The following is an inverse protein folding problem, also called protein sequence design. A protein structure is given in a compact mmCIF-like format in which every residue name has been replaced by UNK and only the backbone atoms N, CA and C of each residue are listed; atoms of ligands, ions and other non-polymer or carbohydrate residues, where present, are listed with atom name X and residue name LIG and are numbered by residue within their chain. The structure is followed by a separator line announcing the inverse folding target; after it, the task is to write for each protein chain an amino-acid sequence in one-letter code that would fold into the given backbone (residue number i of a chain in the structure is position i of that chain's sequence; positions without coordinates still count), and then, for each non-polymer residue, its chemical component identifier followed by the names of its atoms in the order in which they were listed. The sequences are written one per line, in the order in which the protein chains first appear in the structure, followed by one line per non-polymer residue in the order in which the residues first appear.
data_IF_421650546520
#
_entry.id   IF_421650546520
#
_cell.length_a   1.000
_cell.length_b   1.000
_cell.length_c   1.000
_cell.angle_alpha   90.00
_cell.angle_beta   90.00
_cell.angle_gamma   90.00
#
_symmetry.space_group_name_H-M   'P 1'
#
loop_
_entity.id
_entity.type
_entity.pdbx_description
1 polymer ?
#
# COMPACT_ATOMS: atom_id res chain seq x y z
N UNK A 1 -7.58 -16.86 -23.36
CA UNK A 1 -8.49 -15.58 -22.51
C UNK A 1 -7.35 -15.51 -22.07
N UNK A 2 -6.53 -14.23 -21.84
CA UNK A 2 -5.79 -13.39 -21.29
C UNK A 2 -5.86 -13.01 -19.38
N UNK A 3 -5.53 -12.42 -18.88
CA UNK A 3 -6.05 -12.21 -17.60
C UNK A 3 -6.76 -10.83 -17.52
N UNK A 4 -6.98 -9.90 -18.34
CA UNK A 4 -7.70 -8.84 -18.45
C UNK A 4 -9.29 -9.13 -19.18
N UNK A 5 -8.54 -10.35 -20.19
CA UNK A 5 -10.34 -10.74 -20.90
C UNK A 5 -11.14 -11.24 -19.98
N UNK A 6 -10.19 -12.62 -19.27
CA UNK A 6 -11.48 -12.85 -17.91
C UNK A 6 -11.89 -11.75 -16.85
N UNK A 7 -10.77 -10.70 -16.59
CA UNK A 7 -11.42 -9.74 -15.46
C UNK A 7 -12.53 -8.83 -16.01
N UNK A 8 -12.42 -8.49 -17.30
CA UNK A 8 -13.67 -8.02 -17.99
C UNK A 8 -14.94 -8.23 -18.09
N UNK A 9 -14.78 -9.86 -18.48
CA UNK A 9 -15.77 -10.78 -18.45
C UNK A 9 -16.59 -10.65 -17.33
N UNK A 10 -15.43 -11.27 -16.05
CA UNK A 10 -16.17 -11.45 -14.67
C UNK A 10 -16.37 -9.74 -14.39
N UNK A 11 -16.20 -8.94 -14.77
CA UNK A 11 -17.24 -7.55 -14.39
C UNK A 11 -18.28 -7.18 -15.11
N UNK A 12 -18.31 -7.81 -16.51
CA UNK A 12 -19.77 -7.67 -16.75
C UNK A 12 -20.52 -8.60 -16.69
N UNK A 13 -20.45 -9.93 -16.25
CA UNK A 13 -21.10 -10.63 -15.17
C UNK A 13 -22.03 -9.99 -13.86
N UNK A 14 -21.09 -9.02 -13.34
CA UNK A 14 -21.19 -8.59 -11.92
C UNK A 14 -21.59 -7.32 -11.85
N UNK A 15 -21.53 -6.59 -13.13
CA UNK A 15 -21.84 -4.69 -13.19
C UNK A 15 -23.01 -4.83 -12.73
N UNK A 16 -24.17 -5.59 -13.10
CA UNK A 16 -25.70 -5.04 -13.25
C UNK A 16 -26.25 -5.44 -11.53
N UNK A 17 -25.71 -5.97 -10.45
CA UNK A 17 -25.80 -6.07 -9.42
C UNK A 17 -24.76 -5.28 -8.23
N UNK A 18 -23.95 -4.55 -8.88
CA UNK A 18 -23.26 -3.47 -8.01
C UNK A 18 -23.51 -2.08 -8.92
N UNK A 19 -23.31 -0.98 -7.93
CA UNK A 19 -23.53 0.30 -7.75
C UNK A 19 -22.19 0.87 -8.40
N UNK A 20 -21.15 0.17 -8.60
CA UNK A 20 -20.18 0.55 -8.96
C UNK A 20 -18.63 -0.37 -8.94
N UNK A 21 -18.01 -0.80 -10.41
CA UNK A 21 -16.72 -1.17 -9.75
C UNK A 21 -15.35 -0.54 -9.67
N UNK A 22 -14.29 -0.54 -9.08
CA UNK A 22 -13.34 0.30 -9.04
C UNK A 22 -12.15 -0.53 -9.66
N UNK A 23 -11.69 -0.28 -10.50
CA UNK A 23 -10.17 -0.85 -10.77
C UNK A 23 -9.11 0.22 -11.64
N UNK A 24 -8.59 -0.30 -12.32
CA UNK A 24 -7.42 0.43 -13.12
C UNK A 24 -7.43 0.41 -14.57
N UNK A 25 -7.18 1.66 -14.99
CA UNK A 25 -7.45 2.44 -16.55
C UNK A 25 -5.73 2.91 -17.01
N UNK A 26 -5.02 2.60 -18.41
CA UNK A 26 -4.30 3.48 -18.57
C UNK A 26 -4.18 4.60 -18.57
N UNK A 27 -3.12 5.55 -18.00
CA UNK A 27 -2.92 6.59 -17.66
C UNK A 27 -2.53 7.52 -19.20
N UNK A 28 -2.48 8.53 -19.57
CA UNK A 28 -1.93 9.03 -20.59
C UNK A 28 -0.23 9.70 -19.84
N UNK A 29 -0.06 9.27 -19.45
CA UNK A 29 1.54 9.31 -18.90
C UNK A 29 2.41 8.08 -18.94
N UNK A 30 3.08 7.61 -19.54
CA UNK A 30 3.59 6.60 -19.82
C UNK A 30 4.21 6.17 -18.50
N UNK A 31 4.22 4.92 -18.15
CA UNK A 31 4.26 3.73 -17.15
C UNK A 31 3.55 4.50 -15.78
N UNK A 32 2.50 4.83 -16.06
CA UNK A 32 0.98 5.58 -15.03
C UNK A 32 -0.04 4.55 -15.35
N UNK A 33 -0.66 4.14 -14.38
CA UNK A 33 -2.24 3.75 -14.10
C UNK A 33 -2.89 4.96 -13.58
N UNK A 34 -4.59 4.75 -14.24
CA UNK A 34 -5.42 5.51 -12.65
C UNK A 34 -6.25 4.77 -12.35
N UNK A 35 -6.72 5.00 -11.19
CA UNK A 35 -8.18 4.18 -10.70
C UNK A 35 -9.26 4.72 -11.87
N UNK A 36 -9.78 3.67 -12.19
CA UNK A 36 -11.20 3.30 -12.79
C UNK A 36 -12.50 3.12 -11.95
N UNK A 37 -13.71 3.81 -12.34
CA UNK A 37 -14.85 3.93 -11.20
C UNK A 37 -15.81 3.56 -12.57
N UNK A 38 -15.61 2.13 -12.90
CA UNK A 38 -17.21 1.60 -13.53
C UNK A 38 -18.67 1.69 -13.29
N UNK A 39 -19.01 2.45 -13.49
CA UNK A 39 -20.80 2.24 -13.60
C UNK A 39 -21.63 1.67 -14.46
N UNK A 40 -21.27 1.51 -15.84
CA UNK A 40 -21.57 1.07 -16.77
C UNK A 40 -21.02 0.01 -17.79
N UNK A 41 -21.32 -0.99 -18.36
CA UNK A 41 -20.51 -1.99 -19.09
C UNK A 41 -20.19 -1.55 -20.16
N UNK A 42 -19.86 -0.01 -21.24
CA UNK A 42 -19.39 0.48 -21.93
C UNK A 42 -18.06 1.12 -21.32
N UNK A 43 -17.79 1.19 -20.16
CA UNK A 43 -16.47 1.48 -19.33
C UNK A 43 -15.76 0.50 -19.20
N UNK A 44 -15.76 -0.58 -18.97
CA UNK A 44 -15.28 -2.34 -18.69
C UNK A 44 -14.19 -2.89 -19.72
N UNK A 45 -14.51 -1.84 -21.13
CA UNK A 45 -12.71 -2.27 -22.46
C UNK A 45 -12.14 -0.89 -21.86
N UNK A 46 -11.95 -0.40 -21.17
CA UNK A 46 -10.74 0.53 -20.76
C UNK A 46 -9.75 -0.02 -18.73
N UNK A 47 -10.80 -1.25 -18.44
CA UNK A 47 -9.91 -2.09 -17.41
C UNK A 47 -8.67 -2.35 -17.56
N UNK A 48 -7.94 -2.35 -17.33
CA UNK A 48 -6.40 -3.14 -17.44
C UNK A 48 -5.69 -3.61 -15.86
N UNK A 49 -5.53 -4.64 -15.82
CA UNK A 49 -4.37 -5.78 -14.66
C UNK A 49 -3.24 -5.80 -15.21
N UNK A 50 -1.47 -5.18 -14.82
CA UNK A 50 -1.06 -5.51 -15.51
C UNK A 50 0.65 -5.06 -14.22
N UNK A 51 1.84 -5.18 -14.70
CA UNK A 51 2.88 -5.00 -13.37
C UNK A 51 2.57 -3.22 -13.19
N UNK A 52 1.86 -2.47 -13.98
CA UNK A 52 1.95 -0.79 -13.22
C UNK A 52 1.25 -0.16 -12.71
N UNK A 53 -0.59 -1.66 -11.91
CA UNK A 53 -1.02 -1.74 -11.24
C UNK A 53 -0.80 -1.30 -9.30
N UNK A 54 -0.22 -0.26 -9.69
CA UNK A 54 0.70 -0.12 -7.94
C UNK A 54 0.07 0.47 -7.33
N UNK A 55 -0.93 0.95 -7.46
CA UNK A 55 -1.82 2.13 -6.69
C UNK A 55 -2.97 1.24 -5.68
N UNK A 56 -2.66 1.60 -4.13
CA UNK A 56 -3.75 0.35 -3.64
C UNK A 56 -5.19 0.95 -3.27
N UNK A 57 -6.18 0.37 -4.33
CA UNK A 57 -7.96 0.53 -5.00
C UNK A 57 -8.48 0.62 -3.22
N UNK A 58 -7.95 -0.33 -2.03
CA UNK A 58 -8.58 -0.33 -1.01
C UNK A 58 -8.66 1.20 -0.11
N UNK A 59 -7.91 2.36 -0.61
CA UNK A 59 -8.10 3.37 -0.32
C UNK A 59 -9.45 3.92 -0.27
N UNK A 60 -10.03 3.70 -0.96
CA UNK A 60 -11.49 4.48 -1.80
C UNK A 60 -12.74 3.23 -0.63
N UNK A 61 -12.30 2.03 -0.13
CA UNK A 61 -13.15 1.65 0.15
C UNK A 61 -14.31 2.26 1.42
N UNK A 62 -13.57 2.91 2.03
CA UNK A 62 -14.21 3.54 3.52
C UNK A 62 -14.91 4.83 3.02
N UNK A 63 -14.64 6.14 2.20
CA UNK A 63 -15.61 6.57 1.87
C UNK A 63 -16.55 5.98 1.05
N UNK A 64 -16.30 5.11 0.41
CA UNK A 64 -17.45 5.12 -0.76
C UNK A 64 -18.45 3.97 -0.34
N UNK A 65 -17.95 3.18 0.95
CA UNK A 65 -18.85 2.54 1.27
C UNK A 65 -20.00 3.23 2.41
N UNK A 66 -19.44 4.30 2.42
CA UNK A 66 -20.69 5.41 3.05
C UNK A 66 -21.13 6.28 2.97
N UNK A 67 -20.70 6.52 1.66
CA UNK A 67 -21.75 7.18 0.80
C UNK A 67 -22.15 6.43 -0.44
N UNK A 68 -22.46 5.59 -0.69
CA UNK A 68 -23.15 5.06 -1.92
C UNK A 68 -23.81 4.02 -1.10
N UNK A 69 -25.11 4.02 -1.41
CA UNK A 69 -26.23 2.94 -1.04
C UNK A 69 -25.97 1.57 -2.00
N UNK A 70 -26.14 0.59 -1.55
CA UNK A 70 -25.64 -0.58 -2.12
C UNK A 70 -24.18 -1.26 -2.28
N UNK A 71 -23.66 -1.99 -2.93
CA UNK A 71 -22.39 -3.07 -3.29
C UNK A 71 -21.65 -2.18 -4.29
N UNK A 72 -20.07 -2.28 -3.74
CA UNK A 72 -19.47 -1.84 -4.65
C UNK A 72 -18.48 -2.95 -4.84
N UNK A 73 -17.99 -3.06 -6.35
CA UNK A 73 -16.79 -4.22 -6.55
C UNK A 73 -15.40 -3.53 -6.60
N UNK A 74 -14.75 -3.77 -6.04
CA UNK A 74 -13.24 -3.81 -6.08
C UNK A 74 -12.08 -4.70 -6.51
N UNK A 75 -11.66 -4.20 -7.12
CA UNK A 75 -10.36 -5.16 -8.23
C UNK A 75 -9.39 -4.81 -7.53
N UNK A 76 -8.71 -5.66 -6.69
CA UNK A 76 -7.54 -5.75 -6.01
C UNK A 76 -6.54 -7.12 -6.07
N UNK A 77 -5.42 -6.42 -5.93
CA UNK A 77 -4.04 -7.25 -5.45
C UNK A 77 -4.45 -7.98 -4.45
N UNK A 78 -4.00 -9.55 -4.21
CA UNK A 78 -3.92 -10.02 -2.78
C UNK A 78 -3.22 -9.21 -1.18
N UNK A 79 -2.41 -8.43 -2.18
CA UNK A 79 -1.71 -7.17 -0.86
C UNK A 79 -2.43 -6.53 -0.18
N UNK A 80 -3.35 -5.99 -1.79
CA UNK A 80 -4.23 -4.32 -1.41
C UNK A 80 -5.49 -5.06 -0.41
N UNK A 81 -5.82 -6.31 -0.53
CA UNK A 81 -7.10 -7.27 0.32
C UNK A 81 -6.90 -7.31 1.68
N UNK A 82 -5.37 -7.46 2.03
CA UNK A 82 -5.23 -6.76 3.37
C UNK A 82 -5.62 -5.75 3.77
N UNK A 83 -5.92 -4.54 3.38
CA UNK A 83 -6.38 -3.30 4.19
C UNK A 83 -7.71 -3.47 4.77
N UNK A 84 -8.68 -3.72 3.41
CA UNK A 84 -9.91 -3.97 3.17
C UNK A 84 -10.15 -5.20 4.90
N UNK A 85 -9.78 -6.29 4.49
CA UNK A 85 -9.55 -7.07 6.01
C UNK A 85 -9.37 -6.50 7.39
N UNK A 86 -8.21 -5.32 7.40
CA UNK A 86 -8.22 -4.29 8.52
C UNK A 86 -9.30 -3.64 8.84
N UNK A 87 -9.94 -3.08 7.94
CA UNK A 87 -10.66 -2.04 7.99
C UNK A 87 -11.72 -2.63 8.28
N UNK A 88 -12.33 -3.92 8.04
CA UNK A 88 -13.36 -5.35 8.53
C UNK A 88 -13.09 -5.70 10.11
N UNK A 89 -12.13 -5.89 10.61
CA UNK A 89 -11.52 -6.03 11.50
C UNK A 89 -11.58 -5.32 12.90
N UNK A 90 -11.90 -4.07 12.39
CA UNK A 90 -11.93 -2.53 12.94
C UNK A 90 -13.42 -2.48 13.01
N UNK A 91 -13.90 -2.65 12.32
CA UNK A 91 -15.25 -2.29 12.21
C UNK A 91 -15.76 -0.86 11.29
N UNK A 92 -14.73 -0.59 10.79
CA UNK A 92 -15.12 0.63 9.83
C UNK A 92 -15.76 0.38 8.75
N UNK A 93 -15.75 -0.48 8.08
CA UNK A 93 -16.42 -0.68 6.80
C UNK A 93 -17.32 -2.30 6.86
N UNK A 94 -18.51 -2.38 6.13
CA UNK A 94 -19.39 -3.66 6.28
C UNK A 94 -19.17 -4.21 5.44
N UNK A 95 -18.95 -5.77 4.93
CA UNK A 95 -18.73 -6.86 4.37
C UNK A 95 -19.38 -6.68 3.21
N UNK A 96 -20.75 -6.36 3.67
CA UNK A 96 -22.16 -6.64 3.05
C UNK A 96 -21.75 -5.19 1.41
N UNK A 97 -21.07 -4.08 1.60
CA UNK A 97 -20.96 -3.22 0.95
C UNK A 97 -20.20 -3.36 -0.15
N UNK A 98 -19.32 -4.32 0.28
CA UNK A 98 -18.15 -4.76 -1.17
C UNK A 98 -17.95 -6.06 -1.32
N UNK A 99 -17.70 -6.03 -2.81
CA UNK A 99 -17.54 -7.42 -2.97
C UNK A 99 -15.97 -7.46 -4.03
N UNK A 100 -15.28 -8.28 -3.24
CA UNK A 100 -13.90 -8.52 -3.46
C UNK A 100 -13.67 -8.94 -5.06
N UNK A 101 -12.98 -8.64 -6.05
CA UNK A 101 -12.65 -9.14 -7.55
C UNK A 101 -10.68 -9.42 -6.72
N UNK A 102 -10.69 -10.68 -6.64
CA UNK A 102 -9.14 -10.55 -6.31
C UNK A 102 -8.81 -11.12 -7.55
N UNK A 103 -7.11 -10.30 -7.69
CA UNK A 103 -6.59 -10.79 -9.57
C UNK A 103 -5.33 -11.41 -9.05
N UNK A 104 -4.13 -12.46 -9.37
CA UNK A 104 -3.09 -13.24 -8.67
C UNK A 104 -2.40 -12.01 -9.13
N UNK A 105 -1.80 -11.52 -8.65
CA UNK A 105 -0.40 -10.62 -8.47
C UNK A 105 1.04 -11.32 -9.12
N UNK A 106 1.63 -10.24 -10.05
CA UNK A 106 2.78 -11.29 -10.71
C UNK A 106 3.99 -9.67 -10.04
N UNK A 107 3.41 -9.14 -9.33
CA UNK A 107 4.61 -8.01 -8.90
C UNK A 107 4.17 -6.99 -9.54
N UNK A 108 4.63 -5.78 -9.05
CA UNK A 108 4.33 -4.28 -9.29
C UNK A 108 5.56 -3.53 -9.62
N UNK A 109 5.61 -2.72 -10.23
CA UNK A 109 6.89 -1.57 -10.40
C UNK A 109 6.79 -0.68 -9.96
N UNK A 110 8.06 0.01 -8.90
CA UNK A 110 7.95 1.45 -9.09
C UNK A 110 9.16 2.42 -9.83
N UNK A 111 8.14 2.83 -9.99
CA UNK A 111 8.10 4.16 -11.33
C UNK A 111 9.32 5.21 -10.36
N UNK A 112 10.27 5.34 -9.37
CA UNK A 112 11.31 5.91 -8.96
C UNK A 112 12.28 5.09 -8.86
N UNK A 113 12.62 3.69 -8.87
CA UNK A 113 13.20 3.06 -9.50
C UNK A 113 13.63 3.10 -10.95
N UNK A 114 12.49 2.77 -11.76
CA UNK A 114 12.95 3.59 -13.09
C UNK A 114 13.32 4.32 -13.70
N UNK A 115 13.10 5.82 -12.58
CA UNK A 115 13.29 7.15 -12.89
C UNK A 115 14.93 7.33 -12.16
N UNK A 116 15.37 6.91 -11.44
CA UNK A 116 16.87 6.31 -10.66
C UNK A 116 17.58 5.31 -11.79
N UNK A 117 17.18 4.26 -12.26
CA UNK A 117 18.06 3.91 -13.52
C UNK A 117 17.91 4.83 -15.17
N UNK A 118 17.50 5.52 -15.46
CA UNK A 118 17.38 6.52 -16.42
C UNK A 118 17.48 7.63 -15.79
N UNK A 119 18.31 7.61 -15.17
CA UNK A 119 18.89 9.11 -14.21
C UNK A 119 18.19 10.61 -14.34
N UNK A 120 17.02 10.36 -14.59
CA UNK A 120 15.76 10.72 -14.20
C UNK A 120 15.26 11.93 -15.82
N UNK A 121 15.44 11.09 -16.65
CA UNK A 121 15.29 11.25 -17.89
C UNK A 121 13.83 11.34 -18.36
N UNK A 122 13.38 12.05 -19.04
CA UNK A 122 11.59 12.21 -19.28
C UNK A 122 11.13 11.00 -20.16
N UNK A 123 10.20 10.11 -19.93
CA UNK A 123 9.92 9.02 -20.70
C UNK A 123 9.03 9.23 -21.37
N UNK A 124 8.72 8.85 -22.93
CA UNK A 124 8.54 9.33 -23.48
C UNK A 124 7.52 7.76 -24.22
N UNK A 125 8.13 6.87 -23.77
CA UNK A 125 7.34 5.54 -24.45
C UNK A 125 7.61 4.46 -23.39
N UNK A 126 7.36 3.22 -23.00
CA UNK A 126 7.46 2.42 -22.35
C UNK A 126 6.65 1.03 -22.57
N UNK A 127 7.69 0.04 -22.92
CA UNK A 127 6.75 -1.29 -23.27
C UNK A 127 7.71 -2.68 -22.22
N UNK A 128 6.86 -3.27 -22.04
CA UNK A 128 6.74 -4.33 -20.99
C UNK A 128 6.69 -5.34 -21.56
N UNK A 129 7.21 -6.38 -22.06
CA UNK A 129 7.61 -7.64 -22.64
C UNK A 129 7.77 -8.78 -21.91
N UNK A 130 7.76 -9.89 -21.63
CA UNK A 130 7.83 -10.66 -20.49
C UNK A 130 8.75 -10.31 -19.38
N UNK A 131 9.78 -10.36 -19.35
CA UNK A 131 10.99 -9.88 -17.95
C UNK A 131 11.36 -8.65 -18.33
N UNK A 132 11.50 -7.82 -19.50
CA UNK A 132 12.33 -6.95 -20.13
C UNK A 132 11.10 -5.60 -20.14
N UNK A 133 11.61 -4.32 -19.65
CA UNK A 133 10.88 -3.28 -19.40
C UNK A 133 11.92 -2.56 -20.63
N UNK A 134 11.27 -1.72 -21.66
CA UNK A 134 12.06 -0.96 -22.53
C UNK A 134 11.65 0.61 -22.43
N UNK A 135 12.33 1.70 -22.50
CA UNK A 135 11.88 2.94 -21.91
C UNK A 135 12.77 3.68 -23.02
N UNK A 136 11.45 4.60 -23.81
CA UNK A 136 12.17 5.51 -24.53
C UNK A 136 12.25 6.76 -24.36
N UNK A 137 13.59 7.40 -23.95
CA UNK A 137 13.23 8.90 -23.84
C UNK A 137 13.90 9.46 -24.94
N UNK A 138 13.79 11.36 -24.82
CA UNK A 138 14.23 12.15 -26.00
C UNK A 138 15.82 11.87 -26.13
N UNK A 139 16.74 11.52 -24.96
CA UNK A 139 17.88 11.01 -25.47
C UNK A 139 18.44 9.92 -25.84
N UNK A 140 17.94 9.02 -25.01
CA UNK A 140 18.29 7.22 -25.75
C UNK A 140 16.88 6.52 -24.72
N UNK A 141 16.93 5.20 -25.58
CA UNK A 141 16.49 4.12 -24.79
C UNK A 141 17.01 3.18 -24.19
N UNK A 142 16.98 2.78 -22.73
CA UNK A 142 17.06 2.19 -21.91
C UNK A 142 16.59 0.32 -22.09
N UNK A 143 17.02 -0.48 -21.52
CA UNK A 143 16.47 -1.76 -21.46
C UNK A 143 16.98 -2.32 -20.16
N UNK A 144 16.30 -3.36 -19.66
CA UNK A 144 16.19 -3.72 -17.90
C UNK A 144 15.65 -4.87 -17.99
N UNK A 145 15.89 -5.57 -16.79
CA UNK A 145 14.96 -6.55 -16.49
C UNK A 145 13.76 -6.09 -15.17
N UNK A 146 12.78 -6.50 -15.59
CA UNK A 146 11.74 -5.67 -14.57
C UNK A 146 12.32 -6.40 -12.84
N UNK A 147 12.69 -7.13 -12.91
CA UNK A 147 13.04 -7.87 -11.49
C UNK A 147 13.62 -6.62 -10.84
N UNK A 148 14.82 -5.93 -11.09
CA UNK A 148 15.08 -4.53 -11.16
C UNK A 148 14.94 -3.42 -10.58
N UNK A 149 13.15 -3.31 -10.94
CA UNK A 149 12.31 -2.27 -10.74
C UNK A 149 11.05 -2.39 -10.04
N UNK A 150 10.79 -3.62 -9.47
CA UNK A 150 9.48 -4.27 -8.49
C UNK A 150 9.80 -3.21 -7.34
N UNK A 151 8.90 -3.16 -6.85
CA UNK A 151 8.29 -2.10 -5.51
C UNK A 151 8.94 -3.39 -4.36
N UNK A 152 9.51 -2.49 -3.68
CA UNK A 152 10.47 -3.54 -2.34
C UNK A 152 9.56 -4.62 -1.21
N UNK A 153 8.09 -3.93 -1.29
CA UNK A 153 6.91 -5.22 -1.61
C UNK A 153 6.81 -6.30 -1.35
N UNK A 154 7.37 -6.21 -2.76
CA UNK A 154 6.81 -7.20 -3.93
C UNK A 154 7.77 -8.39 -3.77
N UNK A 155 9.46 -8.12 -3.12
CA UNK A 155 10.16 -8.94 -2.67
C UNK A 155 9.91 -9.82 -1.39
N UNK A 156 9.23 -9.57 -0.59
CA UNK A 156 8.82 -10.19 0.41
C UNK A 156 7.34 -10.45 0.50
N UNK A 157 6.99 -10.89 -0.31
CA UNK A 157 5.36 -11.04 -0.80
C UNK A 157 5.00 -12.75 -0.20
N UNK A 158 4.05 -12.70 0.15
CA UNK A 158 3.78 -13.93 0.58
C UNK A 158 2.50 -14.54 0.56
N UNK A 159 1.64 -13.58 -0.41
CA UNK A 159 0.51 -13.68 -0.34
C UNK A 159 -0.08 -13.18 -1.86
N UNK A 160 0.69 -13.29 -2.91
CA UNK A 160 0.62 -13.15 -4.40
C UNK A 160 -0.39 -13.71 -4.81
N UNK A 161 -0.81 -15.07 -4.55
CA UNK A 161 -1.38 -16.13 -5.31
C UNK A 161 -3.12 -16.42 -4.30
N UNK A 162 -3.04 -15.86 -2.79
CA UNK A 162 -3.78 -16.46 -1.80
C UNK A 162 -4.01 -14.83 -0.96
N UNK A 163 -5.45 -14.31 -1.96
CA UNK A 163 -5.51 -13.53 -0.78
C UNK A 163 -6.36 -13.68 0.47
N UNK A 164 -6.51 -13.33 1.92
CA UNK A 164 -7.03 -13.34 2.77
C UNK A 164 -8.38 -13.87 2.84
N UNK A 165 -9.30 -13.10 2.00
CA UNK A 165 -10.72 -13.02 1.47
C UNK A 165 -11.15 -12.63 0.15
N UNK A 166 -11.49 -13.01 -0.26
CA UNK A 166 -12.47 -12.47 -1.45
C UNK A 166 -13.71 -13.46 -2.07
N UNK A 167 -14.14 -12.80 -2.90
CA UNK A 167 -15.44 -13.39 -3.50
C UNK A 167 -15.10 -13.58 -5.16
N UNK A 168 -14.48 -13.11 -5.35
CA UNK A 168 -13.55 -13.95 -6.84
C UNK A 168 -12.44 -13.79 -6.97
N UNK A 169 -11.65 -14.73 -7.72
CA UNK A 169 -10.50 -14.72 -7.77
C UNK A 169 -9.73 -15.04 -9.39
N UNK A 170 -8.98 -14.21 -9.60
CA UNK A 170 -8.66 -13.94 -10.83
C UNK A 170 -7.05 -14.54 -11.28
N UNK A 171 -7.07 -16.19 -11.87
CA UNK A 171 -5.55 -16.10 -12.15
C UNK A 171 -5.03 -14.98 -12.92
N UNK A 172 -3.52 -15.39 -13.04
CA UNK A 172 -2.83 -14.32 -13.84
C UNK A 172 -2.25 -15.40 -14.90
N UNK A 173 -1.74 -14.44 -15.84
CA UNK A 173 -1.00 -15.61 -16.82
C UNK A 173 0.22 -15.85 -17.05
N UNK A 174 0.67 -14.42 -16.16
CA UNK A 174 2.10 -14.24 -15.50
C UNK A 174 2.73 -14.86 -14.68
N UNK A 175 3.20 -16.06 -14.33
CA UNK A 175 3.24 -16.40 -12.84
C UNK A 175 4.30 -15.30 -12.44
N UNK A 176 3.73 -15.05 -10.80
CA UNK A 176 4.66 -14.22 -10.08
C UNK A 176 5.99 -15.18 -9.85
N UNK A 177 7.17 -14.20 -10.46
CA UNK A 177 8.53 -14.83 -10.73
C UNK A 177 9.34 -13.85 -10.02
N UNK A 178 9.73 -13.51 -8.71
CA UNK A 178 10.23 -12.93 -7.88
C UNK A 178 11.19 -13.70 -7.07
N UNK A 179 12.43 -13.72 -7.04
CA UNK A 179 13.33 -13.44 -6.20
C UNK A 179 13.18 -13.37 -4.23
N UNK A 180 12.23 -14.02 -3.82
CA UNK A 180 11.68 -13.85 -2.12
C UNK A 180 13.24 -13.61 -1.39
N UNK A 181 12.84 -12.32 -0.62
CA UNK A 181 13.41 -12.15 0.69
C UNK A 181 12.97 -12.61 1.76
N UNK A 182 13.74 -13.36 2.86
CA UNK A 182 12.48 -13.19 4.25
C UNK A 182 12.24 -12.20 4.91
N UNK A 183 11.24 -12.32 5.15
CA UNK A 183 10.49 -10.81 5.98
C UNK A 183 11.44 -10.27 6.98
N UNK A 184 11.34 -8.92 6.59
CA UNK A 184 11.68 -7.53 7.12
C UNK A 184 13.35 -8.11 6.99
N UNK A 185 14.08 -8.69 5.93
CA UNK A 185 15.68 -8.77 5.45
C UNK A 185 15.71 -7.41 5.70
N UNK A 186 15.03 -6.42 4.77
CA UNK A 186 15.24 -4.30 4.59
C UNK A 186 15.67 -4.07 5.84
N UNK A 187 15.28 -4.57 7.10
CA UNK A 187 15.36 -4.00 8.26
C UNK A 187 16.42 -4.11 9.55
N UNK A 188 17.64 -5.28 8.71
CA UNK A 188 18.62 -6.08 8.69
C UNK A 188 19.33 -4.99 9.13
N UNK A 189 20.24 -4.52 7.96
CA UNK A 189 21.15 -3.55 8.41
C UNK A 189 21.39 -2.22 8.97
N UNK A 190 19.58 -2.05 9.16
CA UNK A 190 19.29 -0.87 9.61
C UNK A 190 19.10 -1.22 11.43
N UNK A 191 19.09 -1.92 11.66
CA UNK A 191 18.97 -2.17 13.12
C UNK A 191 20.55 -2.93 13.55
N UNK A 192 21.47 -2.94 12.76
CA UNK A 192 22.35 -2.73 13.63
C UNK A 192 23.45 -1.66 13.46
N UNK A 193 22.64 -0.59 13.25
CA UNK A 193 23.19 0.91 13.36
C UNK A 193 22.91 0.94 15.00
N UNK A 194 23.92 1.63 15.62
CA UNK A 194 23.59 3.00 16.64
C UNK A 194 22.25 3.73 16.95
N UNK A 195 21.87 3.91 18.42
CA UNK A 195 21.07 4.56 18.41
C UNK A 195 21.24 6.26 18.16
N UNK A 196 22.25 6.41 17.99
CA UNK A 196 23.18 7.87 17.36
C UNK A 196 23.00 7.64 15.93
N UNK A 197 23.23 6.87 15.25
CA UNK A 197 23.12 6.39 13.66
C UNK A 197 21.86 6.99 13.16
N UNK A 198 21.31 5.67 14.21
CA UNK A 198 19.47 5.47 14.03
C UNK A 198 18.74 7.23 13.84
N UNK A 199 19.36 8.00 15.03
CA UNK A 199 18.82 9.23 15.44
C UNK A 199 19.32 10.16 13.83
N UNK A 200 20.52 10.14 13.79
CA UNK A 200 21.46 11.27 12.74
C UNK A 200 20.44 10.92 11.61
N UNK A 201 19.91 9.81 10.78
CA UNK A 201 19.00 9.26 9.76
C UNK A 201 17.92 9.39 9.67
N UNK A 202 17.42 9.76 10.78
CA UNK A 202 15.78 10.48 10.86
C UNK A 202 15.78 11.63 10.78
N UNK A 203 16.45 12.53 11.54
CA UNK A 203 16.70 13.71 11.49
C UNK A 203 17.25 14.28 9.84
N UNK A 204 17.66 13.85 9.27
CA UNK A 204 17.81 14.08 7.82
C UNK A 204 16.96 13.94 7.06
N UNK A 205 16.58 12.59 7.24
CA UNK A 205 15.36 12.23 6.77
C UNK A 205 13.80 13.18 6.87
N UNK A 206 13.92 13.76 7.75
CA UNK A 206 12.78 14.34 8.57
C UNK A 206 13.11 15.98 8.21
N UNK A 207 14.21 16.26 8.23
CA UNK A 207 14.48 17.92 7.43
C UNK A 207 13.89 18.32 6.41
N UNK A 208 13.78 16.55 5.51
CA UNK A 208 13.16 17.12 3.79
C UNK A 208 12.11 17.10 3.85
N UNK A 209 11.12 16.83 4.80
CA UNK A 209 9.73 16.60 5.20
C UNK A 209 8.97 17.97 5.22
N UNK A 210 8.32 18.33 3.97
CA UNK A 210 7.60 19.40 4.06
C UNK A 210 5.69 19.47 4.23
N UNK A 211 5.38 18.36 5.15
CA UNK A 211 4.21 18.17 5.44
C UNK A 211 3.02 17.92 4.85
N UNK A 212 2.96 17.83 3.04
CA UNK A 212 2.29 18.02 2.50
C UNK A 212 1.56 17.13 3.24
N UNK A 213 1.30 16.18 4.32
CA UNK A 213 -0.08 15.02 4.53
C UNK A 213 -0.01 14.06 3.71
N UNK A 214 0.85 13.94 2.60
CA UNK A 214 0.11 13.20 1.24
C UNK A 214 0.50 11.44 1.90
N UNK A 215 1.47 11.10 2.56
CA UNK A 215 1.76 9.76 3.03
C UNK A 215 0.09 9.44 4.31
N UNK A 216 -0.47 10.15 5.11
CA UNK A 216 -1.54 9.89 5.22
C UNK A 216 -2.65 10.17 4.43
N UNK A 217 -3.23 10.67 3.74
CA UNK A 217 -4.35 10.66 2.57
C UNK A 217 -4.26 9.86 1.85
N UNK A 218 -3.40 9.03 1.32
CA UNK A 218 -3.02 7.70 0.84
C UNK A 218 -3.51 6.92 1.48
N UNK A 219 -3.29 6.91 2.75
CA UNK A 219 -3.39 5.40 3.92
C UNK A 219 -4.74 4.94 3.54
N UNK A 220 -4.72 3.46 3.38
CA UNK A 220 -6.23 2.78 3.13
C UNK A 220 -6.83 2.66 4.13
N UNK A 221 -6.20 2.13 5.27
CA UNK A 221 -7.11 2.90 6.42
C UNK A 221 -7.75 3.70 7.27
N UNK A 222 -7.54 4.86 6.86
CA UNK A 222 -8.40 5.50 7.03
C UNK A 222 -8.16 6.48 8.41
N UNK A 223 -7.55 6.11 9.13
CA UNK A 223 -6.99 6.27 10.81
C UNK A 223 -7.20 7.52 11.12
N UNK A 224 -6.42 8.20 10.64
CA UNK A 224 -6.29 10.04 10.96
C UNK A 224 -7.65 10.59 10.22
N UNK A 225 -8.55 10.19 9.52
CA UNK A 225 -9.50 10.65 8.61
C UNK A 225 -10.02 11.68 9.44
N UNK A 226 -11.09 12.05 10.63
CA UNK A 226 -11.80 12.80 11.10
C UNK A 226 -10.93 13.67 12.14
N UNK A 227 -10.23 12.98 13.18
CA UNK A 227 -9.65 14.12 14.25
C UNK A 227 -8.03 13.29 13.91
N UNK A 228 -7.33 14.29 12.95
CA UNK A 228 -5.81 13.94 13.37
C UNK A 228 -5.42 15.13 14.34
N UNK A 229 -4.56 14.77 15.59
CA UNK A 229 -4.09 15.17 16.99
C UNK A 229 -2.89 16.46 16.16
N UNK A 230 -2.38 15.94 14.74
CA UNK A 230 -1.18 17.02 14.21
C UNK A 230 -2.06 17.91 13.36
N UNK A 231 -3.40 17.60 13.34
CA UNK A 231 -4.20 19.14 12.77
C UNK A 231 -5.21 19.65 13.68
N UNK A 232 -5.84 19.28 14.98
CA UNK A 232 -6.28 20.23 15.42
C UNK A 232 -5.85 20.88 15.86
N UNK A 233 -6.85 22.28 16.01
CA UNK A 233 -6.58 23.47 16.50
C UNK A 233 -6.78 23.71 17.88
N UNK A 234 -7.62 22.84 18.90
CA UNK A 234 -7.99 22.69 19.89
C UNK A 234 -7.68 21.63 20.72
N UNK A 235 -6.62 21.39 21.38
CA UNK A 235 -5.55 22.25 21.74
C UNK A 235 -4.55 21.94 20.38
N UNK A 236 -3.72 22.62 20.47
CA UNK A 236 -2.75 22.89 19.38
C UNK A 236 -1.43 22.05 19.62
N UNK A 237 -1.06 20.78 19.44
CA UNK A 237 -0.42 19.77 19.49
C UNK A 237 1.21 19.82 18.75
N UNK A 238 0.50 20.75 17.87
CA UNK A 238 1.85 20.81 17.01
C UNK A 238 1.24 21.87 15.91
N UNK A 239 2.85 22.77 15.84
CA UNK A 239 2.82 23.99 15.22
C UNK A 239 2.78 24.04 13.66
N UNK A 240 2.08 25.03 13.06
CA UNK A 240 2.08 24.97 11.31
C UNK A 240 3.19 25.01 10.79
N UNK A 241 4.21 25.20 11.22
CA UNK A 241 6.13 25.46 11.02
C UNK A 241 6.00 24.52 10.07
N UNK A 242 7.16 24.57 9.16
CA UNK A 242 7.58 23.00 8.77
C UNK A 242 9.23 23.06 9.26
N UNK A 243 9.68 22.04 9.89
CA UNK A 243 10.79 22.15 10.65
C UNK A 243 10.71 20.54 10.79
N UNK A 244 12.24 20.10 10.88
CA UNK A 244 12.83 18.48 11.44
C UNK A 244 11.96 18.38 12.61
N UNK A 245 12.08 18.69 13.45
CA UNK A 245 11.16 18.54 14.68
C UNK A 245 9.58 18.22 14.46
N UNK A 246 8.75 18.83 13.70
CA UNK A 246 7.40 19.14 13.82
C UNK A 246 7.11 17.74 12.44
N UNK A 247 7.96 17.34 11.61
CA UNK A 247 8.07 16.42 11.08
C UNK A 247 7.79 15.42 11.52
N UNK A 248 9.45 14.89 12.60
CA UNK A 248 9.36 13.94 13.41
C UNK A 248 7.94 13.52 14.49
N UNK A 249 7.95 14.54 14.95
CA UNK A 249 6.76 14.20 16.20
C UNK A 249 5.69 13.95 14.96
N UNK A 250 5.20 14.34 14.11
CA UNK A 250 4.25 14.47 13.02
C UNK A 250 4.08 12.25 12.50
N UNK A 251 5.36 12.21 12.25
CA UNK A 251 5.57 10.34 11.82
C UNK A 251 5.68 9.34 12.72
N UNK A 252 6.21 9.79 14.24
CA UNK A 252 6.60 9.45 15.26
C UNK A 252 4.50 9.10 15.79
N UNK A 253 3.58 10.14 15.80
CA UNK A 253 2.28 9.99 16.15
C UNK A 253 1.60 9.17 15.28
N UNK A 254 1.95 9.10 14.10
CA UNK A 254 1.56 8.36 12.73
C UNK A 254 1.75 6.89 12.98
N UNK A 255 2.97 6.84 13.49
CA UNK A 255 3.68 5.40 13.43
C UNK A 255 2.86 4.42 14.59
N UNK A 256 2.70 5.54 15.79
CA UNK A 256 2.05 4.79 16.85
C UNK A 256 0.34 4.40 16.76
N UNK A 257 -0.17 5.24 15.62
CA UNK A 257 -1.50 5.30 15.61
C UNK A 257 -1.75 4.11 14.74
N UNK A 258 -0.75 3.75 13.60
CA UNK A 258 -0.72 2.35 12.98
C UNK A 258 -0.02 1.26 13.32
N UNK A 259 0.48 0.91 14.70
CA UNK A 259 0.68 -0.04 15.71
C UNK A 259 -0.18 -1.01 15.53
N UNK A 260 0.51 -1.97 14.92
CA UNK A 260 -0.87 -3.57 14.72
C UNK A 260 -1.66 -3.19 14.07
N UNK A 261 -1.38 -1.93 12.56
CA UNK A 261 -2.84 -1.78 11.79
C UNK A 261 -2.30 -1.71 10.39
N UNK A 262 -0.81 -1.35 10.08
CA UNK A 262 -0.13 -1.03 8.83
C UNK A 262 -0.22 -2.44 8.23
N UNK A 263 -0.56 -2.65 6.97
CA UNK A 263 -0.87 -3.89 5.83
C UNK A 263 0.39 -3.52 5.56
N UNK A 264 1.34 -2.78 5.32
CA UNK A 264 2.57 -2.52 4.73
C UNK A 264 2.67 -2.41 3.42
N UNK A 265 1.29 -1.71 2.88
CA UNK A 265 1.43 -1.59 1.39
C UNK A 265 2.16 -0.59 0.87
N UNK A 266 2.95 0.68 1.21
CA UNK A 266 4.04 1.12 1.06
C UNK A 266 3.32 2.30 0.42
N UNK A 267 2.13 2.56 0.42
CA UNK A 267 1.54 4.01 -0.58
C UNK A 267 1.78 4.90 0.09
N UNK A 268 2.01 5.22 1.36
CA UNK A 268 2.81 6.52 2.01
C UNK A 268 4.09 6.71 1.40
N UNK A 269 4.88 5.34 1.27
CA UNK A 269 6.36 6.03 0.64
C UNK A 269 6.08 5.89 -0.93
N UNK A 270 5.27 5.20 -1.59
CA UNK A 270 4.90 5.77 -2.93
C UNK A 270 4.96 7.53 -2.96
N UNK A 271 3.91 8.12 -2.30
CA UNK A 271 3.10 9.07 -2.45
C UNK A 271 4.21 10.47 -1.81
N UNK A 272 4.66 10.03 -0.96
CA UNK A 272 6.31 11.09 -0.58
C UNK A 272 7.12 11.80 -1.71
N UNK A 273 6.18 13.14 -2.25
CA UNK A 273 7.43 14.08 -2.73
C UNK A 273 8.89 14.22 -2.05
N UNK A 274 9.36 13.86 -0.96
CA UNK A 274 10.37 14.15 -0.58
C UNK A 274 11.20 12.83 -0.18
N UNK A 275 10.56 11.37 -1.00
CA UNK A 275 11.17 10.13 -0.99
C UNK A 275 11.36 9.70 0.53
N UNK A 276 10.56 10.12 1.66
CA UNK A 276 11.64 9.76 2.90
C UNK A 276 10.88 8.32 3.12
N UNK A 277 11.71 7.57 3.56
CA UNK A 277 11.62 5.77 3.69
C UNK A 277 10.64 5.48 4.99
N UNK A 278 9.49 5.98 4.70
CA UNK A 278 8.43 6.13 6.16
C UNK A 278 8.20 4.43 6.17
N UNK A 279 7.97 3.64 5.28
CA UNK A 279 7.43 2.79 5.50
C UNK A 279 8.29 1.72 6.16
N UNK A 280 9.73 1.78 6.37
CA UNK A 280 10.42 1.33 7.18
C UNK A 280 10.41 1.50 8.57
N UNK A 281 9.98 2.67 9.31
CA UNK A 281 9.85 2.50 10.50
C UNK A 281 8.36 1.70 10.94
N UNK A 282 7.48 1.92 9.75
CA UNK A 282 5.99 1.04 9.72
C UNK A 282 6.45 -0.56 10.14
N UNK A 283 7.26 -0.80 9.18
CA UNK A 283 7.61 -2.05 9.15
C UNK A 283 8.21 -2.54 10.41
N UNK A 284 9.33 -1.55 11.22
CA UNK A 284 9.66 -1.82 12.68
C UNK A 284 9.23 -2.12 13.77
N UNK A 285 8.08 -1.18 13.46
CA UNK A 285 6.66 -1.54 14.69
C UNK A 285 5.91 -2.64 14.48
N UNK A 286 5.79 -2.97 13.00
CA UNK A 286 5.22 -4.58 13.09
C UNK A 286 5.63 -5.45 13.31
N UNK A 287 7.02 -5.59 13.05
CA UNK A 287 8.01 -6.46 13.54
C UNK A 287 7.94 -7.05 14.74
N UNK A 288 7.64 -5.52 15.81
CA UNK A 288 7.68 -5.36 17.45
C UNK A 288 6.47 -6.35 18.03
N UNK A 289 5.32 -6.14 16.57
CA UNK A 289 4.07 -6.30 17.64
C UNK A 289 3.57 -7.61 16.94
N UNK A 290 4.36 -8.56 15.99
CA UNK A 290 4.51 -9.68 15.60
C UNK A 290 5.19 -9.86 16.71
N UNK A 291 6.28 -9.80 17.23
CA UNK A 291 7.22 -10.38 18.26
C UNK A 291 6.17 -10.30 19.68
N UNK A 292 5.82 -9.45 20.19
CA UNK A 292 5.24 -9.49 21.41
C UNK A 292 3.72 -10.22 21.24
N UNK A 293 3.02 -9.87 20.48
CA UNK A 293 1.40 -9.95 20.72
C UNK A 293 0.87 -11.02 19.19
N UNK A 294 1.84 -11.44 18.27
CA UNK A 294 2.11 -12.45 17.49
C UNK A 294 0.68 -12.68 16.57
N UNK A 295 0.72 -11.30 16.35
CA UNK A 295 -0.23 -10.39 15.69
C UNK A 295 0.35 -9.85 14.32
N UNK A 296 -0.56 -10.20 12.98
CA UNK A 296 -0.30 -9.86 11.36
C UNK A 296 -1.47 -9.24 11.32
N UNK A 297 -1.30 -7.42 10.90
CA UNK A 297 -2.48 -6.74 10.05
C UNK A 297 -3.23 -7.46 9.09
N UNK A 298 -4.17 -7.38 9.04
CA UNK A 298 -5.15 -7.78 7.07
C UNK A 298 -4.95 -9.07 7.24
N UNK A 299 -4.49 -10.21 7.96
CA UNK A 299 -4.62 -11.65 7.79
C UNK A 299 -6.00 -11.72 8.08
N UNK A 300 -7.22 -11.61 9.03
CA UNK A 300 -7.86 -12.23 9.80
C UNK A 300 -8.96 -11.02 9.90
N UNK A 301 -10.13 -11.28 9.54
CA UNK A 301 -11.35 -10.68 9.90
C UNK A 301 -11.40 -10.19 11.18
N UNK A 302 -11.59 -11.93 12.18
CA UNK A 302 -11.55 -12.01 13.80
C UNK A 302 -10.56 -11.49 14.29
N UNK A 303 -9.06 -10.90 14.08
CA UNK A 303 -8.08 -10.60 14.81
C UNK A 303 -7.96 -9.16 14.56
N UNK A 304 -8.73 -8.69 16.07
CA UNK A 304 -8.44 -7.34 16.63
C UNK A 304 -7.04 -6.70 16.17
N UNK A 305 -6.45 -5.46 16.04
CA UNK A 305 -5.45 -4.98 16.72
C UNK A 305 -5.56 -5.15 17.89
N UNK A 306 -3.62 -5.32 18.35
CA UNK A 306 -3.72 -4.94 19.88
C UNK A 306 -4.02 -3.80 20.68
N UNK A 307 -3.89 -2.56 20.00
CA UNK A 307 -4.69 -1.08 20.14
C UNK A 307 -6.32 -1.49 20.82
N UNK A 308 -6.87 -2.36 20.20
CA UNK A 308 -8.29 -2.64 20.65
C UNK A 308 -8.67 -3.50 21.13
N UNK A 309 -7.22 -4.32 21.28
CA UNK A 309 -7.98 -5.88 22.86
C UNK A 309 -7.10 -5.05 23.95
N UNK A 310 -7.54 -6.00 25.18
CA UNK A 310 -7.00 -6.01 26.32
C UNK A 310 -7.19 -7.66 26.93
N UNK A 311 -6.32 -7.86 27.55
CA UNK A 311 -6.09 -9.13 28.45
C UNK A 311 -6.43 -8.89 30.16
N UNK A 312 -7.29 -9.23 30.88
CA UNK A 312 -7.57 -8.98 32.50
C UNK A 312 -6.41 -9.55 33.06
N UNK A 313 -5.15 -10.22 32.51
CA UNK A 313 -4.07 -10.49 33.17
C UNK A 313 -3.31 -10.80 32.04
N UNK A 314 -2.10 -9.80 32.09
CA UNK A 314 -0.95 -9.52 31.17
C UNK A 314 0.34 -10.06 31.92
N UNK A 315 1.44 -10.51 30.68
CA UNK A 315 2.87 -10.67 31.37
C UNK A 315 3.02 -9.27 31.63
N UNK A 316 3.82 -9.08 32.48
CA UNK A 316 4.54 -7.82 33.27
C UNK A 316 5.94 -7.85 31.53
N UNK A 317 5.67 -7.27 30.68
CA UNK A 317 6.49 -6.85 29.95
C UNK A 317 8.23 -6.16 30.44
N UNK A 318 8.82 -6.62 30.59
CA UNK A 318 9.87 -5.99 31.12
C UNK A 318 10.95 -5.52 30.46
N UNK A 319 11.23 -4.16 30.56
CA UNK A 319 12.22 -3.00 29.49
C UNK A 319 13.30 -4.05 28.96
N UNK A 320 14.33 -4.72 29.90
CA UNK A 320 15.01 -5.79 30.02
C UNK A 320 15.01 -6.78 28.54
N UNK A 321 13.56 -7.03 28.82
CA UNK A 321 13.26 -7.80 27.06
C UNK A 321 13.20 -7.37 26.04
N UNK A 322 12.90 -6.44 25.72
CA UNK A 322 12.75 -5.78 24.63
C UNK A 322 14.21 -4.62 23.93
N UNK A 323 14.91 -5.37 24.61
CA UNK A 323 16.90 -4.45 24.37
C UNK A 323 17.33 -5.76 23.58
#
# INVERSE_FOLDING_TARGET
MGTEERLREKVSDLIDDLKMVIGYTKSNIPMRVNPLFIEKKEEIDNLIFNNLCINNLATYSYFLSQEIEGKIGMILKPCDVKAIVQLLAEGLIDRDKIKIISVECNGVIDIKKVQKKINGLKIASAEIRDNIIKIGTSEKDFEFNIEEVYAEKCYVCSIYDKPPIFDEFIENDKKFNITQKKEYEDLLEFEKLSLEEINSFWEEEFSRCIRCYACRNICPLEICRDRCITQLEQPHWQSQKISSSEGKFFQLIRVMHLAGRCVECGECERACPSNIPILKLMKKMNKEIKRIFGYVPGLSVESKPPLLTFKNIEKNIKEEELI
#
